data_IF_800638521629
#
_entry.id   IF_800638521629
#
_cell.length_a   1.000
_cell.length_b   1.000
_cell.length_c   1.000
_cell.angle_alpha   90.00
_cell.angle_beta   90.00
_cell.angle_gamma   90.00
#
_symmetry.space_group_name_H-M   'P 1'
#
loop_
_entity.id
_entity.type
_entity.pdbx_description
1 polymer ?
#
# COMPACT_ATOMS: atom_id res chain seq x y z
N UNK A 1 1.25 16.62 4.65
CA UNK A 1 1.52 15.88 3.85
C UNK A 1 3.31 15.89 4.03
N UNK A 2 3.41 14.86 5.12
CA UNK A 2 4.72 14.75 5.41
C UNK A 2 5.46 13.75 4.68
N UNK A 3 6.50 13.40 3.29
CA UNK A 3 6.98 12.50 2.91
C UNK A 3 7.94 12.04 3.64
N UNK A 4 7.77 10.84 3.96
CA UNK A 4 9.22 10.25 4.92
C UNK A 4 10.22 10.42 3.71
N UNK A 5 11.22 11.10 3.99
CA UNK A 5 12.43 11.18 2.83
C UNK A 5 13.21 9.67 2.66
N UNK A 6 12.64 9.74 1.71
CA UNK A 6 13.53 7.94 0.97
C UNK A 6 14.65 8.11 0.18
N UNK A 7 15.17 7.56 1.07
CA UNK A 7 16.76 7.44 -0.16
C UNK A 7 16.65 6.37 -0.77
N UNK A 8 15.84 6.34 -2.11
CA UNK A 8 15.89 5.56 -3.20
C UNK A 8 16.05 6.25 -4.06
N UNK A 9 16.40 5.77 -5.30
CA UNK A 9 16.76 6.58 -6.81
C UNK A 9 15.05 6.98 -7.14
N UNK A 10 14.72 7.89 -8.00
CA UNK A 10 13.63 8.70 -9.04
C UNK A 10 13.12 6.97 -9.46
N UNK A 11 14.25 6.47 -10.29
CA UNK A 11 13.95 5.54 -10.88
C UNK A 11 14.47 3.97 -10.72
N UNK A 12 13.76 2.95 -11.28
CA UNK A 12 14.34 1.67 -11.09
C UNK A 12 14.09 0.60 -12.25
N UNK A 13 14.85 -0.05 -12.42
CA UNK A 13 14.84 -0.96 -13.96
C UNK A 13 13.87 -2.26 -13.16
N UNK A 14 12.64 -2.37 -13.83
CA UNK A 14 11.58 -3.80 -13.28
C UNK A 14 12.82 -4.82 -13.61
N UNK A 15 12.57 -5.45 -12.64
CA UNK A 15 13.33 -6.96 -12.57
C UNK A 15 12.66 -7.46 -14.07
N UNK A 16 11.49 -8.00 -13.65
CA UNK A 16 10.44 -8.34 -14.70
C UNK A 16 10.64 -8.39 -15.89
N UNK A 17 10.48 -6.87 -16.36
CA UNK A 17 10.11 -6.66 -17.69
C UNK A 17 11.55 -5.40 -18.74
N UNK A 18 12.48 -5.32 -17.30
CA UNK A 18 14.02 -4.53 -18.40
C UNK A 18 13.55 -3.02 -17.78
N UNK A 19 11.79 -2.22 -18.02
CA UNK A 19 11.86 -1.40 -18.16
C UNK A 19 11.93 -0.21 -17.06
N UNK A 20 12.46 1.04 -17.31
CA UNK A 20 12.50 2.15 -16.24
C UNK A 20 11.16 2.42 -16.20
N UNK A 21 10.94 2.37 -14.46
CA UNK A 21 9.92 2.51 -14.12
C UNK A 21 9.86 4.33 -13.02
N UNK A 22 9.55 5.16 -13.15
CA UNK A 22 9.47 6.40 -12.18
C UNK A 22 8.83 6.19 -10.32
N UNK A 23 9.61 6.56 -9.78
CA UNK A 23 8.33 6.69 -7.98
C UNK A 23 7.89 7.69 -8.73
N UNK A 24 6.29 7.55 -7.71
CA UNK A 24 5.54 8.22 -7.81
C UNK A 24 4.54 7.57 -7.20
N UNK A 25 3.42 8.15 -6.43
CA UNK A 25 1.63 7.68 -6.24
C UNK A 25 0.85 7.61 -7.20
N UNK A 26 0.41 6.75 -7.33
CA UNK A 26 -1.00 6.10 -7.49
C UNK A 26 -2.05 5.61 -7.11
N UNK A 27 -3.43 5.99 -7.33
CA UNK A 27 -4.85 5.08 -6.53
C UNK A 27 -4.70 3.39 -6.99
N UNK A 28 -4.58 2.85 -5.49
CA UNK A 28 -4.59 1.61 -5.74
C UNK A 28 -6.26 1.14 -5.53
N UNK A 29 -7.00 0.25 -5.81
CA UNK A 29 -8.11 -0.32 -5.34
C UNK A 29 -7.90 -1.96 -5.28
N UNK A 30 -7.65 -1.54 -3.87
CA UNK A 30 -8.05 -2.21 -2.88
C UNK A 30 -9.00 -3.26 -2.59
N UNK A 31 -9.16 -4.62 -2.94
CA UNK A 31 -10.50 -5.27 -2.63
C UNK A 31 -10.20 -6.65 -1.71
N UNK A 32 -11.39 -6.44 -0.54
CA UNK A 32 -11.54 -7.68 0.22
C UNK A 32 -13.13 -8.11 0.63
N UNK A 33 -13.39 -9.29 0.09
CA UNK A 33 -14.33 -9.80 -0.41
C UNK A 33 -15.55 -8.78 -1.36
N UNK A 34 -16.35 -8.49 -0.70
CA UNK A 34 -17.43 -7.92 -1.26
C UNK A 34 -16.78 -5.81 -1.03
N UNK A 35 -15.97 -5.90 -0.29
CA UNK A 35 -16.05 -4.08 -0.40
C UNK A 35 -14.41 -4.09 -1.25
N UNK A 36 -14.38 -2.96 -1.44
CA UNK A 36 -13.23 -2.22 -1.96
C UNK A 36 -12.96 -0.84 -1.02
N UNK A 37 -11.71 -0.26 -1.01
CA UNK A 37 -11.08 1.14 -0.91
C UNK A 37 -10.27 1.07 -1.95
N UNK A 38 -9.89 2.60 -2.15
CA UNK A 38 -8.74 3.24 -3.28
C UNK A 38 -8.19 4.00 -1.91
N UNK A 39 -6.45 3.27 -2.21
CA UNK A 39 -5.92 4.25 -1.53
C UNK A 39 -4.72 4.44 -2.71
N UNK A 40 -3.90 5.97 -2.04
CA UNK A 40 -2.97 6.31 -2.81
C UNK A 40 -1.54 5.22 -2.38
N UNK A 41 -1.29 4.60 -3.42
CA UNK A 41 -0.12 3.70 -3.11
C UNK A 41 1.45 4.10 -3.64
N UNK A 42 2.24 4.45 -3.22
CA UNK A 42 3.39 5.24 -3.16
C UNK A 42 4.20 3.19 -3.64
N UNK A 43 5.09 3.67 -4.90
CA UNK A 43 5.98 2.48 -5.50
C UNK A 43 6.82 3.46 -7.28
N UNK A 44 7.26 2.23 -7.92
CA UNK A 44 7.40 2.50 -9.13
C UNK A 44 6.72 2.30 -10.32
N UNK A 45 6.36 2.99 -10.94
CA UNK A 45 5.56 2.68 -11.96
C UNK A 45 5.57 3.26 -13.22
N UNK A 46 5.17 2.97 -14.36
CA UNK A 46 5.48 2.82 -15.65
C UNK A 46 5.24 4.04 -16.04
N UNK A 47 5.65 4.70 -16.81
CA UNK A 47 5.30 5.97 -17.68
C UNK A 47 3.63 5.95 -18.65
N UNK A 48 3.09 4.38 -18.77
CA UNK A 48 2.12 4.21 -19.36
C UNK A 48 1.29 2.99 -18.53
N UNK A 49 0.66 2.11 -19.11
CA UNK A 49 -0.28 0.85 -18.14
C UNK A 49 0.96 -0.14 -18.03
N UNK A 50 0.51 -0.68 -16.94
CA UNK A 50 1.49 -1.75 -16.41
C UNK A 50 1.38 -1.80 -14.28
N UNK A 51 2.14 -3.28 -14.43
CA UNK A 51 2.30 -2.99 -13.01
C UNK A 51 3.37 -2.45 -11.53
N UNK A 52 2.76 -1.48 -11.15
CA UNK A 52 3.71 -0.88 -10.06
C UNK A 52 4.79 -1.92 -9.61
N UNK A 53 6.02 -1.45 -9.03
CA UNK A 53 6.94 -2.33 -8.26
C UNK A 53 6.92 -1.26 -6.65
N UNK A 54 6.80 -2.59 -5.51
CA UNK A 54 6.62 -1.48 -4.23
C UNK A 54 7.61 -2.31 -3.66
N UNK A 55 8.34 -1.20 -2.82
CA UNK A 55 9.61 -1.78 -2.13
C UNK A 55 9.66 -1.02 -1.03
N UNK A 56 10.06 -1.75 0.28
CA UNK A 56 10.41 -1.04 1.87
C UNK A 56 8.92 -1.08 2.09
N UNK A 57 8.33 0.08 2.76
CA UNK A 57 7.67 0.60 3.39
C UNK A 57 6.35 0.76 2.42
N UNK A 58 6.57 0.64 1.22
CA UNK A 58 5.24 1.05 -0.17
C UNK A 58 4.13 0.33 0.23
N UNK A 59 4.03 -0.78 0.65
CA UNK A 59 2.82 -1.75 0.86
C UNK A 59 2.19 -1.61 2.56
N UNK A 60 2.83 -0.47 3.55
CA UNK A 60 2.68 -0.44 4.34
C UNK A 60 1.10 -0.01 4.76
N UNK A 61 0.46 0.88 3.85
CA UNK A 61 -0.64 1.48 3.30
C UNK A 61 -1.93 0.60 3.01
N UNK A 62 -1.53 0.15 2.34
CA UNK A 62 -2.10 -1.71 2.11
C UNK A 62 -2.33 -2.19 3.16
N UNK A 63 -1.55 -2.99 3.81
CA UNK A 63 -1.62 -3.89 4.83
C UNK A 63 -2.27 -3.22 5.88
N UNK A 64 -2.30 -1.89 6.33
CA UNK A 64 -3.67 -1.02 6.82
C UNK A 64 -4.61 -1.13 6.52
N UNK A 65 -4.93 -0.90 5.16
CA UNK A 65 -6.04 -0.95 4.84
C UNK A 65 -7.05 -2.40 4.47
N UNK A 66 -6.20 -3.03 4.48
CA UNK A 66 -6.15 -4.41 4.22
C UNK A 66 -7.05 -4.48 5.78
N UNK A 67 -6.29 -4.57 6.56
CA UNK A 67 -6.43 -4.98 8.11
C UNK A 67 -7.80 -3.82 9.08
N UNK A 68 -8.60 -3.21 8.12
CA UNK A 68 -9.58 -2.33 8.74
C UNK A 68 -10.75 -2.59 7.78
N UNK A 69 -10.37 -3.53 6.58
CA UNK A 69 -11.51 -4.19 5.55
C UNK A 69 -11.97 -5.37 6.55
N UNK A 70 -10.47 -6.75 6.97
CA UNK A 70 -10.95 -7.46 8.04
C UNK A 70 -11.51 -7.29 8.77
N UNK A 71 -11.09 -6.31 10.05
CA UNK A 71 -11.91 -6.27 11.04
C UNK A 71 -12.99 -5.27 10.49
N UNK A 72 -13.74 -4.92 10.18
CA UNK A 72 -14.76 -4.83 9.48
C UNK A 72 -16.02 -5.49 9.27
N UNK A 73 -15.16 -6.69 8.00
CA UNK A 73 -15.93 -7.35 7.62
C UNK A 73 -15.93 -8.93 8.01
N UNK A 74 -14.82 -9.86 8.91
CA UNK A 74 -14.80 -10.66 9.47
C UNK A 74 -15.28 -10.53 10.99
N UNK A 75 -15.33 -8.84 11.46
CA UNK A 75 -15.03 -8.88 13.05
C UNK A 75 -14.09 -9.37 13.85
N UNK A 76 -13.08 -9.42 12.71
CA UNK A 76 -11.30 -9.54 13.91
C UNK A 76 -10.61 -8.62 14.36
N UNK A 77 -11.05 -8.48 15.16
CA UNK A 77 -10.35 -7.16 15.80
C UNK A 77 -8.69 -6.69 15.59
N UNK A 78 -8.52 -5.83 14.94
CA UNK A 78 -7.15 -5.46 14.45
C UNK A 78 -6.63 -5.49 16.06
N UNK A 79 -5.10 -5.32 15.82
CA UNK A 79 -4.21 -5.14 17.01
C UNK A 79 -4.08 -3.55 17.64
N UNK A 80 -4.55 -2.98 16.79
CA UNK A 80 -5.05 -1.68 16.96
C UNK A 80 -5.97 -1.31 18.29
N UNK A 81 -7.60 -2.11 17.88
CA UNK A 81 -8.66 -2.44 18.86
C UNK A 81 -8.04 -2.92 19.90
N UNK A 82 -7.37 -4.49 19.95
CA UNK A 82 -7.07 -5.06 21.40
C UNK A 82 -5.90 -4.02 21.52
N UNK A 83 -5.43 -3.26 21.14
CA UNK A 83 -4.31 -2.73 22.29
C UNK A 83 -5.33 -1.52 23.08
N UNK A 84 -6.41 -0.86 22.39
CA UNK A 84 -8.06 -0.15 22.90
C UNK A 84 -7.95 -1.13 24.68
N UNK A 85 -8.47 -2.15 24.23
CA UNK A 85 -9.10 -2.63 25.17
C UNK A 85 -8.01 -3.14 26.51
N UNK A 86 -6.55 -3.39 26.31
CA UNK A 86 -6.44 -3.49 27.65
C UNK A 86 -5.41 -2.31 27.91
N UNK A 87 -6.15 -1.41 27.74
CA UNK A 87 -6.01 -0.03 28.40
C UNK A 87 -7.14 0.89 29.02
N UNK A 88 -8.37 -0.21 29.32
CA UNK A 88 -9.33 -0.08 29.88
C UNK A 88 -9.90 -0.35 31.24
#
# INVERSE_FOLDING_TARGET
MTSVTRTLPDTMTSPETGEIRRSGILPFELRYKAEAVTIDLPGYYPEGQGEGVHVGDDMALAGEALRVLKEKIDGIPSPKTIRRLNLA
#
